data_IF_262680266634
#
_entry.id   IF_262680266634
#
_cell.length_a   1.000
_cell.length_b   1.000
_cell.length_c   1.000
_cell.angle_alpha   90.00
_cell.angle_beta   90.00
_cell.angle_gamma   90.00
#
_symmetry.space_group_name_H-M   'P 1'
#
loop_
_entity.id
_entity.type
_entity.pdbx_description
1 polymer ?
#
# COMPACT_ATOMS: atom_id res chain seq x y z
N UNK A 1 -24.86 44.61 -25.61
CA UNK A 1 -24.32 43.59 -26.27
C UNK A 1 -23.19 43.41 -25.27
N UNK A 2 -21.89 43.82 -25.11
CA UNK A 2 -21.23 43.44 -23.96
C UNK A 2 -21.09 42.45 -22.74
N UNK A 3 -22.55 42.80 -22.40
CA UNK A 3 -22.75 42.30 -21.08
C UNK A 3 -23.53 40.53 -21.19
N UNK A 4 -24.44 40.66 -22.27
CA UNK A 4 -24.74 39.09 -23.00
C UNK A 4 -23.77 38.12 -23.08
N UNK A 5 -22.82 38.61 -23.89
CA UNK A 5 -21.64 37.73 -24.41
C UNK A 5 -20.87 37.34 -23.39
N UNK A 6 -20.58 38.41 -21.87
CA UNK A 6 -19.95 38.24 -20.61
C UNK A 6 -20.74 36.97 -19.60
N UNK A 7 -22.17 37.18 -20.07
CA UNK A 7 -23.07 36.28 -18.72
C UNK A 7 -22.99 34.67 -19.85
N UNK A 8 -23.05 34.83 -20.94
CA UNK A 8 -23.09 33.72 -21.95
C UNK A 8 -22.01 32.78 -21.55
N UNK A 9 -20.65 33.57 -21.88
CA UNK A 9 -19.48 33.10 -21.74
C UNK A 9 -19.08 32.24 -19.98
N UNK A 10 -19.79 33.07 -18.96
CA UNK A 10 -19.63 32.84 -17.66
C UNK A 10 -20.42 31.22 -17.24
N UNK A 11 -21.76 31.77 -18.40
CA UNK A 11 -22.85 30.21 -18.46
C UNK A 11 -21.75 28.84 -18.55
N UNK A 12 -21.11 29.55 -19.75
CA UNK A 12 -20.54 27.87 -20.28
C UNK A 12 -19.55 27.64 -19.35
N UNK A 13 -18.68 28.25 -18.62
CA UNK A 13 -17.66 28.05 -17.71
C UNK A 13 -17.79 27.28 -16.28
N UNK A 14 -19.03 27.77 -16.48
CA UNK A 14 -20.08 27.60 -14.76
C UNK A 14 -20.45 25.80 -15.10
N UNK A 15 -21.45 25.45 -16.46
CA UNK A 15 -21.61 24.48 -16.97
C UNK A 15 -20.61 23.36 -17.05
N UNK A 16 -19.58 24.11 -18.05
CA UNK A 16 -18.85 23.01 -18.22
C UNK A 16 -18.54 22.59 -17.14
N UNK A 17 -17.24 23.62 -16.26
CA UNK A 17 -16.81 23.03 -15.01
C UNK A 17 -17.71 22.10 -14.20
N UNK A 18 -19.14 22.07 -13.61
CA UNK A 18 -20.05 21.64 -13.40
C UNK A 18 -20.19 20.20 -14.34
N UNK A 19 -19.90 19.94 -15.60
CA UNK A 19 -19.57 18.60 -16.06
C UNK A 19 -18.61 18.25 -16.22
N UNK A 20 -17.36 18.78 -16.24
CA UNK A 20 -16.23 18.18 -15.76
C UNK A 20 -16.12 17.69 -14.47
N UNK A 21 -16.85 18.36 -13.23
CA UNK A 21 -17.01 17.54 -11.91
C UNK A 21 -17.59 16.48 -11.58
N UNK A 22 -18.29 16.60 -12.59
CA UNK A 22 -19.87 15.56 -12.50
C UNK A 22 -19.29 14.09 -13.22
N UNK A 23 -18.00 14.59 -14.47
CA UNK A 23 -17.71 13.25 -15.18
C UNK A 23 -16.45 12.99 -14.77
N UNK A 24 -16.23 13.54 -14.24
CA UNK A 24 -14.25 13.39 -13.41
C UNK A 24 -14.20 12.46 -13.30
N UNK A 25 -14.85 11.40 -12.99
CA UNK A 25 -14.60 10.14 -12.86
C UNK A 25 -14.63 9.31 -13.97
N UNK A 26 -15.31 9.56 -15.32
CA UNK A 26 -15.07 8.83 -16.38
C UNK A 26 -13.97 9.83 -17.53
N UNK A 27 -13.50 10.66 -16.91
CA UNK A 27 -12.50 11.43 -17.81
C UNK A 27 -10.95 10.92 -17.25
N UNK A 28 -11.12 10.64 -16.14
CA UNK A 28 -10.04 10.00 -15.00
C UNK A 28 -9.70 8.56 -15.07
N UNK A 29 -11.07 8.02 -15.18
CA UNK A 29 -10.97 6.39 -15.05
C UNK A 29 -9.68 5.65 -16.15
N UNK A 30 -9.46 6.32 -17.41
CA UNK A 30 -8.30 5.80 -18.11
C UNK A 30 -7.03 6.15 -17.50
N UNK A 31 -6.70 6.82 -16.87
CA UNK A 31 -5.61 6.55 -15.72
C UNK A 31 -4.78 5.54 -14.89
N UNK A 32 -6.42 4.68 -14.53
CA UNK A 32 -6.06 3.84 -13.23
C UNK A 32 -5.96 2.24 -13.79
N UNK A 33 -5.64 1.48 -13.42
CA UNK A 33 -5.12 0.16 -13.91
C UNK A 33 -6.41 -0.49 -13.98
N UNK A 34 -6.48 -1.09 -15.17
CA UNK A 34 -7.76 -1.94 -15.56
C UNK A 34 -7.52 -3.26 -14.71
N UNK A 35 -8.41 -3.71 -13.72
CA UNK A 35 -8.22 -5.32 -13.36
C UNK A 35 -7.71 -6.12 -13.80
N UNK A 36 -7.49 -7.43 -13.27
CA UNK A 36 -7.39 -8.67 -14.19
C UNK A 36 -8.78 -9.45 -13.64
N UNK A 37 -9.52 -9.69 -13.68
CA UNK A 37 -10.97 -10.42 -13.84
C UNK A 37 -11.64 -8.93 -12.65
N UNK A 38 -12.11 -9.91 -12.00
CA UNK A 38 -13.01 -9.21 -11.07
C UNK A 38 -12.34 -8.60 -9.19
N UNK A 39 -12.27 -7.57 -8.89
CA UNK A 39 -11.66 -7.34 -7.77
C UNK A 39 -12.97 -7.61 -6.32
N UNK A 40 -11.83 -8.50 -5.56
CA UNK A 40 -12.24 -9.00 -4.47
C UNK A 40 -11.65 -8.01 -3.64
N UNK A 41 -12.58 -7.43 -2.22
CA UNK A 41 -12.29 -6.74 -1.33
C UNK A 41 -12.20 -7.81 -0.11
N UNK A 42 -12.99 -8.31 -0.28
CA UNK A 42 -13.18 -9.04 1.23
C UNK A 42 -11.46 -9.52 1.51
N UNK A 43 -11.18 -9.68 2.65
CA UNK A 43 -10.12 -10.45 3.53
C UNK A 43 -9.71 -11.82 3.49
N UNK A 44 -8.72 -12.00 3.57
CA UNK A 44 -8.38 -13.68 3.15
C UNK A 44 -6.76 -13.88 3.55
N UNK A 45 -7.13 -14.42 4.72
CA UNK A 45 -6.31 -14.78 5.96
C UNK A 45 -4.96 -15.76 5.10
N UNK A 46 -5.43 -16.28 4.08
CA UNK A 46 -4.42 -17.44 3.19
C UNK A 46 -3.63 -16.70 2.42
N UNK A 47 -4.12 -15.43 1.98
CA UNK A 47 -3.35 -14.12 1.30
C UNK A 47 -2.16 -13.85 1.77
N UNK A 48 -3.18 -13.25 3.05
CA UNK A 48 -2.29 -12.28 3.80
C UNK A 48 -1.12 -13.18 3.99
N UNK A 49 -1.23 -14.24 4.78
CA UNK A 49 -0.19 -15.09 5.11
C UNK A 49 0.91 -15.26 3.75
N UNK A 50 0.55 -15.77 2.58
CA UNK A 50 1.50 -15.44 1.26
C UNK A 50 2.08 -13.78 1.26
N UNK A 51 1.65 -12.91 1.35
CA UNK A 51 2.38 -11.97 1.66
C UNK A 51 2.79 -11.75 2.62
N UNK A 52 3.04 -12.02 3.95
CA UNK A 52 3.42 -12.26 4.95
C UNK A 52 4.70 -12.96 4.76
N UNK A 53 4.97 -14.05 4.39
CA UNK A 53 5.81 -15.01 4.14
C UNK A 53 6.67 -14.52 2.77
N UNK A 54 6.03 -13.97 1.93
CA UNK A 54 7.12 -13.01 0.92
C UNK A 54 7.90 -12.31 0.99
N UNK A 55 7.32 -10.94 1.82
CA UNK A 55 7.82 -9.88 2.74
C UNK A 55 9.48 -10.58 3.75
N UNK A 56 8.73 -11.69 4.59
CA UNK A 56 9.95 -12.18 5.27
C UNK A 56 10.90 -12.70 4.65
N UNK A 57 10.98 -13.20 3.31
CA UNK A 57 11.73 -13.92 2.02
C UNK A 57 12.63 -12.50 1.85
N UNK A 58 12.15 -11.70 1.03
CA UNK A 58 12.59 -10.16 0.46
C UNK A 58 12.52 -8.76 0.31
N UNK A 59 12.23 -8.47 2.01
CA UNK A 59 11.67 -7.15 2.17
C UNK A 59 12.61 -6.58 3.02
N UNK A 60 13.21 -7.89 3.71
CA UNK A 60 13.31 -7.82 5.68
C UNK A 60 15.15 -7.29 5.65
N UNK A 61 15.71 -7.16 4.53
CA UNK A 61 16.80 -6.53 4.39
C UNK A 61 17.49 -5.32 5.04
N UNK A 62 17.86 -5.02 5.66
CA UNK A 62 18.55 -4.01 7.02
C UNK A 62 17.86 -2.96 6.97
N UNK A 63 16.23 -2.58 6.80
CA UNK A 63 15.58 -1.99 7.17
C UNK A 63 14.37 -2.10 8.20
N UNK A 64 14.61 -3.20 9.05
CA UNK A 64 13.40 -3.63 10.54
C UNK A 64 13.28 -4.71 9.74
N UNK A 65 11.06 -4.75 10.21
CA UNK A 65 10.31 -5.54 9.83
C UNK A 65 9.52 -4.91 9.14
N UNK A 66 8.56 -5.88 7.90
CA UNK A 66 7.57 -5.49 6.88
C UNK A 66 6.66 -6.02 7.71
N UNK A 67 5.59 -4.71 8.13
CA UNK A 67 3.77 -5.56 8.46
C UNK A 67 3.20 -4.67 6.87
N UNK A 68 2.15 -5.44 6.86
CA UNK A 68 1.12 -4.59 5.77
C UNK A 68 -0.18 -4.47 6.24
N UNK A 69 -1.26 -3.79 5.58
CA UNK A 69 -2.60 -3.36 5.19
C UNK A 69 -3.09 -4.10 4.20
N UNK A 70 -3.90 -4.63 4.04
CA UNK A 70 -4.94 -5.33 3.11
C UNK A 70 -6.27 -4.33 1.87
N UNK A 71 -6.26 -4.18 0.97
CA UNK A 71 -6.84 -3.46 0.57
C UNK A 71 -7.82 -4.22 -1.05
N UNK A 72 -7.34 -5.16 -1.15
CA UNK A 72 -8.00 -6.59 -1.96
C UNK A 72 -6.87 -6.91 -2.74
N UNK A 73 -8.04 -7.60 -3.25
CA UNK A 73 -7.22 -8.65 -4.93
C UNK A 73 -8.10 -8.33 -5.90
N UNK A 74 -7.15 -9.15 -7.37
CA UNK A 74 -8.20 -9.22 -8.46
C UNK A 74 -7.34 -10.97 -8.51
N UNK A 75 -7.80 -11.08 -10.30
CA UNK A 75 -6.82 -12.57 -10.30
C UNK A 75 -5.70 -12.97 -10.61
N UNK A 76 -4.93 -12.02 -10.34
CA UNK A 76 -3.37 -11.80 -10.90
C UNK A 76 -2.29 -11.23 -9.65
N UNK A 77 -3.50 -10.10 -8.98
CA UNK A 77 -2.78 -9.03 -8.27
C UNK A 77 -3.51 -8.94 -6.53
N UNK A 78 -2.51 -8.85 -6.09
CA UNK A 78 -2.89 -8.69 -4.41
C UNK A 78 -2.38 -6.73 -4.18
N UNK A 79 -3.23 -6.25 -3.35
CA UNK A 79 -3.56 -4.62 -3.21
C UNK A 79 -3.17 -4.29 -1.66
N UNK A 80 -2.15 -3.92 -1.22
CA UNK A 80 -2.08 -3.91 0.14
C UNK A 80 -0.79 -2.05 0.55
N UNK A 81 -1.14 -2.02 1.49
CA UNK A 81 -0.06 -1.21 1.86
C UNK A 81 0.95 -1.45 2.95
N UNK A 82 2.39 -1.15 2.59
CA UNK A 82 3.10 -1.91 3.39
C UNK A 82 4.06 -1.28 4.06
N UNK A 83 4.31 -1.09 5.59
CA UNK A 83 5.15 -0.71 6.86
C UNK A 83 6.29 -1.39 6.95
N UNK A 84 7.73 -0.44 6.75
CA UNK A 84 9.16 -1.47 7.10
C UNK A 84 9.79 -1.00 7.86
N UNK A 85 9.63 -0.82 8.76
CA UNK A 85 10.53 -0.03 10.48
C UNK A 85 10.89 -0.88 11.00
N UNK A 86 11.75 -0.17 12.50
CA UNK A 86 11.60 -0.65 13.58
C UNK A 86 10.70 -0.38 14.22
N UNK A 87 10.16 -1.53 15.35
CA UNK A 87 9.14 -1.33 15.98
C UNK A 87 9.83 -1.09 17.57
N UNK A 88 9.54 -0.04 18.30
CA UNK A 88 9.77 0.20 19.62
C UNK A 88 8.29 0.42 20.19
N UNK A 89 8.78 -0.03 21.79
CA UNK A 89 7.83 0.28 22.69
C UNK A 89 7.82 1.02 23.50
N UNK A 90 7.14 2.26 23.99
CA UNK A 90 7.71 3.50 24.86
C UNK A 90 6.57 3.90 25.57
N UNK A 91 6.50 3.82 27.05
CA UNK A 91 5.53 4.24 27.91
C UNK A 91 3.54 3.43 27.22
N UNK A 92 3.96 2.45 27.08
CA UNK A 92 3.35 0.81 26.58
C UNK A 92 2.22 1.27 25.46
N UNK A 93 3.14 2.21 24.32
CA UNK A 93 2.41 2.94 22.91
C UNK A 93 3.84 1.78 21.56
N UNK A 94 3.69 1.16 20.81
CA UNK A 94 4.39 0.78 20.01
C UNK A 94 4.00 2.32 18.68
N UNK A 95 5.68 2.51 18.19
CA UNK A 95 5.65 3.21 17.52
C UNK A 95 7.19 2.59 16.48
N UNK A 96 7.03 3.54 15.23
CA UNK A 96 8.21 3.33 14.27
C UNK A 96 9.33 4.06 14.45
N UNK A 97 11.15 3.95 14.22
CA UNK A 97 12.03 4.49 14.94
C UNK A 97 12.41 5.63 13.76
N UNK A 98 11.97 5.08 12.22
CA UNK A 98 12.11 5.30 10.75
C UNK A 98 11.32 6.82 10.62
N UNK A 99 9.74 6.32 10.46
CA UNK A 99 8.44 6.92 10.41
C UNK A 99 7.52 6.49 10.22
N UNK A 100 6.39 7.02 9.65
CA UNK A 100 5.14 6.20 9.66
C UNK A 100 4.21 6.19 8.19
N UNK A 101 5.43 6.56 7.11
CA UNK A 101 4.75 6.43 5.82
C UNK A 101 4.84 4.69 5.42
N UNK A 102 3.55 4.32 5.38
CA UNK A 102 3.07 3.65 4.79
C UNK A 102 3.67 3.60 2.86
N UNK A 103 3.99 2.79 2.59
CA UNK A 103 4.44 2.15 1.21
C UNK A 103 3.24 1.68 0.20
N UNK A 104 2.54 1.97 -0.32
CA UNK A 104 1.30 1.30 -1.35
C UNK A 104 1.94 0.04 -2.15
N UNK A 105 1.72 -0.65 -2.03
CA UNK A 105 2.70 -2.28 -2.57
C UNK A 105 0.93 -2.84 -4.26
N UNK A 106 1.61 -3.32 -5.03
CA UNK A 106 1.04 -4.04 -5.98
C UNK A 106 1.94 -5.54 -5.88
N UNK A 107 1.53 -6.83 -5.44
CA UNK A 107 2.02 -7.77 -5.65
C UNK A 107 1.37 -8.28 -6.46
N UNK A 108 2.25 -9.29 -7.56
CA UNK A 108 1.78 -10.24 -8.50
C UNK A 108 1.56 -11.60 -7.61
N UNK A 109 0.57 -12.01 -7.74
CA UNK A 109 0.21 -13.53 -7.25
C UNK A 109 -0.29 -14.86 -8.37
N UNK A 110 0.38 -15.79 -8.10
CA UNK A 110 -0.16 -16.88 -8.55
C UNK A 110 -1.01 -17.47 -8.48
N UNK A 111 -2.47 -17.85 -8.55
CA UNK A 111 -3.49 -18.23 -8.02
C UNK A 111 -3.36 -20.27 -7.77
N UNK A 112 -2.40 -20.48 -8.72
CA UNK A 112 -1.97 -22.06 -9.18
C UNK A 112 -1.31 -22.73 -7.89
N UNK A 113 -0.25 -21.88 -7.26
CA UNK A 113 0.36 -22.18 -6.29
C UNK A 113 0.36 -21.73 -5.30
N UNK A 114 -0.55 -20.03 -4.97
CA UNK A 114 -0.68 -19.43 -3.99
C UNK A 114 0.48 -18.91 -3.39
N UNK A 115 1.16 -17.99 -4.52
CA UNK A 115 2.41 -17.72 -4.26
C UNK A 115 2.95 -16.03 -4.55
N UNK A 116 3.20 -15.36 -3.91
CA UNK A 116 3.40 -14.03 -4.01
C UNK A 116 4.84 -13.61 -4.78
N UNK A 117 5.02 -13.54 -6.60
CA UNK A 117 5.77 -14.13 -6.95
C UNK A 117 6.97 -12.22 -7.04
N UNK A 118 5.87 -11.30 -7.43
CA UNK A 118 6.69 -9.77 -7.64
C UNK A 118 5.68 -8.41 -6.64
N UNK A 119 6.93 -7.56 -6.15
CA UNK A 119 6.16 -6.48 -5.56
C UNK A 119 6.94 -4.99 -6.20
N UNK A 120 5.82 -4.66 -6.76
CA UNK A 120 5.78 -3.36 -7.48
C UNK A 120 5.39 -1.93 -6.21
N UNK A 121 5.90 -0.89 -5.91
CA UNK A 121 6.25 -0.11 -4.80
C UNK A 121 5.83 1.34 -5.41
N UNK A 122 4.54 1.55 -5.11
CA UNK A 122 4.30 3.12 -5.41
C UNK A 122 4.95 4.27 -5.08
N UNK A 123 5.36 5.53 -5.94
CA UNK A 123 6.05 6.41 -5.59
C UNK A 123 4.56 7.26 -4.86
N UNK A 124 4.95 7.84 -4.00
CA UNK A 124 3.33 8.66 -2.92
C UNK A 124 3.32 9.82 -4.08
N UNK A 125 4.58 10.53 -4.30
CA UNK A 125 5.24 11.96 -4.78
C UNK A 125 4.48 11.78 -6.26
N UNK A 126 4.73 10.62 -7.14
CA UNK A 126 4.28 10.39 -8.35
C UNK A 126 2.89 9.86 -8.29
N UNK A 127 1.47 10.78 -8.51
CA UNK A 127 -0.02 10.70 -8.73
C UNK A 127 -0.13 9.98 -9.48
N UNK A 128 0.56 9.97 -10.70
CA UNK A 128 0.27 9.35 -11.97
C UNK A 128 0.22 7.86 -11.91
N UNK A 129 1.55 7.53 -11.31
CA UNK A 129 2.87 5.99 -10.66
C UNK A 129 1.39 5.40 -9.69
N UNK A 130 1.36 6.02 -9.42
CA UNK A 130 0.05 5.62 -8.20
C UNK A 130 -1.26 5.08 -8.99
N UNK A 131 -1.75 5.87 -9.56
CA UNK A 131 -3.21 5.57 -10.37
C UNK A 131 -3.11 4.28 -11.29
N UNK A 132 -1.64 3.79 -12.01
CA UNK A 132 -1.68 3.31 -12.93
C UNK A 132 -1.30 1.68 -11.75
N UNK A 133 -0.96 1.59 -10.99
CA UNK A 133 -0.69 0.47 -9.90
C UNK A 133 -1.92 0.04 -9.76
N UNK A 134 -2.92 0.80 -9.25
CA UNK A 134 -4.16 0.49 -8.54
C UNK A 134 -5.15 0.81 -9.16
N UNK A 135 -6.50 -1.18 -9.60
CA UNK A 135 -7.80 -0.23 -9.77
C UNK A 135 -8.38 0.50 -9.00
N UNK A 136 -9.75 1.51 -9.14
CA UNK A 136 -10.17 2.60 -8.94
C UNK A 136 -10.44 2.20 -7.51
N UNK A 137 -11.12 0.97 -7.52
CA UNK A 137 -12.26 0.37 -5.96
C UNK A 137 -11.53 0.42 -5.15
N UNK A 138 -10.06 0.09 -5.89
CA UNK A 138 -8.66 -0.32 -4.42
C UNK A 138 -8.21 1.03 -3.91
N UNK A 139 -7.77 1.78 -4.95
CA UNK A 139 -7.21 3.21 -4.91
C UNK A 139 -8.37 3.97 -4.03
N UNK A 140 -9.57 4.13 -4.05
CA UNK A 140 -10.19 4.69 -3.16
C UNK A 140 -10.49 4.11 -1.72
N UNK A 141 -10.20 3.28 -1.26
CA UNK A 141 -10.28 2.53 -0.40
C UNK A 141 -9.01 2.88 0.57
N UNK A 142 -7.75 3.28 -0.24
CA UNK A 142 -6.37 3.63 0.52
C UNK A 142 -6.28 5.32 1.07
N UNK A 143 -6.61 5.11 2.19
CA UNK A 143 -6.47 6.77 2.79
C UNK A 143 -4.99 6.80 2.69
N UNK A 144 -4.74 7.94 1.95
CA UNK A 144 -3.55 8.13 1.25
C UNK A 144 -3.07 9.39 2.50
N UNK A 145 -2.12 8.92 2.93
CA UNK A 145 -1.53 9.96 3.75
C UNK A 145 -2.09 9.73 6.05
N UNK A 146 -2.82 8.67 5.63
CA UNK A 146 -3.16 8.12 7.34
C UNK A 146 -2.34 7.21 7.74
N UNK A 147 -1.73 7.60 9.09
CA UNK A 147 -0.93 6.89 9.77
C UNK A 147 -1.43 5.08 10.12
N UNK A 148 -0.55 4.68 10.06
CA UNK A 148 -1.01 3.37 10.48
C UNK A 148 -1.65 2.85 11.94
N UNK A 149 -2.60 2.00 11.84
CA UNK A 149 -3.46 1.71 13.00
C UNK A 149 -2.78 1.05 14.34
N UNK A 150 -2.76 1.39 15.25
CA UNK A 150 -2.50 0.66 16.71
C UNK A 150 -2.29 -0.52 16.46
N UNK A 151 -3.13 -1.68 15.64
CA UNK A 151 -3.25 -2.92 15.56
C UNK A 151 -2.17 -2.92 14.61
N UNK A 152 -1.98 -2.56 13.42
CA UNK A 152 -0.61 -3.07 12.92
C UNK A 152 0.82 -2.87 12.96
N UNK A 153 0.98 -1.45 14.22
CA UNK A 153 1.74 -1.43 14.90
C UNK A 153 2.65 -2.66 15.72
N UNK A 154 1.52 -2.85 16.48
CA UNK A 154 1.67 -4.23 17.44
C UNK A 154 2.06 -5.20 16.66
N UNK A 155 1.55 -5.66 15.43
CA UNK A 155 1.83 -6.67 14.70
C UNK A 155 3.33 -6.67 14.11
N UNK A 156 3.62 -5.92 14.11
CA UNK A 156 5.28 -5.55 13.47
C UNK A 156 6.01 -5.32 15.08
N UNK A 157 5.88 -4.77 16.01
CA UNK A 157 6.37 -5.04 17.15
C UNK A 157 6.68 -6.75 17.22
N UNK A 158 5.72 -7.60 17.30
CA UNK A 158 5.72 -8.71 17.54
C UNK A 158 6.09 -9.66 16.85
N UNK A 159 6.17 -9.15 15.52
CA UNK A 159 7.15 -9.98 14.43
C UNK A 159 8.53 -10.10 15.01
N UNK A 160 8.88 -8.76 14.93
CA UNK A 160 10.53 -8.44 15.41
C UNK A 160 10.99 -8.53 16.77
N UNK A 161 9.88 -9.56 17.61
CA UNK A 161 10.10 -9.79 18.69
C UNK A 161 10.81 -11.58 18.63
N UNK A 162 10.13 -11.99 17.59
CA UNK A 162 9.90 -13.25 17.27
C UNK A 162 11.21 -13.66 16.57
N UNK A 163 11.68 -12.71 15.74
CA UNK A 163 13.10 -12.84 14.75
C UNK A 163 13.90 -12.53 15.26
N UNK A 164 13.85 -11.66 17.01
CA UNK A 164 14.75 -11.52 17.53
C UNK A 164 15.45 -12.12 18.74
N UNK A 165 14.47 -13.39 18.72
CA UNK A 165 14.54 -14.44 19.50
C UNK A 165 14.93 -15.80 18.80
N UNK A 166 14.91 -15.69 17.70
CA UNK A 166 15.19 -16.69 16.51
C UNK A 166 17.00 -16.47 16.11
N UNK A 167 17.93 -15.37 17.03
CA UNK A 167 19.05 -15.35 16.69
C UNK A 167 19.76 -16.58 16.79
N UNK A 168 20.65 -17.12 15.72
CA UNK A 168 21.27 -18.46 15.74
C UNK A 168 22.80 -18.22 17.05
N UNK A 169 22.33 -19.13 17.98
CA UNK A 169 23.47 -19.78 18.68
C UNK A 169 24.96 -19.78 18.17
N UNK A 170 25.72 -18.94 18.52
CA UNK A 170 27.25 -19.34 17.91
C UNK A 170 27.94 -18.30 16.78
N UNK A 171 28.04 -17.43 16.68
CA UNK A 171 29.04 -16.54 16.41
C UNK A 171 30.52 -17.57 17.36
N UNK A 172 31.53 -18.01 16.94
CA UNK A 172 32.69 -18.44 17.49
C UNK A 172 33.12 -17.66 17.78
N UNK A 173 33.40 -17.27 19.40
CA UNK A 173 34.83 -16.91 19.95
C UNK A 173 36.09 -16.75 19.10
N UNK A 174 36.78 -15.78 18.20
CA UNK A 174 37.95 -16.09 18.28
C UNK A 174 38.55 -14.73 19.14
N UNK A 175 39.01 -15.80 20.35
CA UNK A 175 40.17 -16.57 20.47
C UNK A 175 41.33 -15.27 20.79
N UNK A 176 42.05 -15.04 21.68
CA UNK A 176 42.92 -14.57 21.67
C UNK A 176 44.41 -14.72 20.53
N UNK A 177 44.98 -13.89 20.01
CA UNK A 177 46.64 -14.15 19.97
C UNK A 177 46.87 -12.58 19.00
#
# INVERSE_FOLDING_TARGET
MKNVVLIAFVGVLIYGSTMIYRYRDVVFYWDFAKPVGEVQLEHSEKLEKAVDLFLDENASGGHGQCVHQWFGRDDLYLYVKLLCDQFVKEDGVVKTQGGTSFQPARLEYDPTTDTVQTMEIGDMNDFSSMRKLFPKQVYSLMRWGTEPSPEILEKGYERQQLQGSLTPDEAPTAADE
#
